data_IF_286061633893
#
_entry.id   IF_286061633893
#
_cell.length_a   1.000
_cell.length_b   1.000
_cell.length_c   1.000
_cell.angle_alpha   90.00
_cell.angle_beta   90.00
_cell.angle_gamma   90.00
#
_symmetry.space_group_name_H-M   'P 1'
#
loop_
_entity.id
_entity.type
_entity.pdbx_description
1 polymer ?
#
# COMPACT_ATOMS: atom_id res chain seq x y z
N UNK A 1 -5.79 21.13 -11.04
CA UNK A 1 -4.69 20.44 -10.68
C UNK A 1 -4.25 20.40 -9.38
N UNK A 2 -4.08 20.03 -8.74
CA UNK A 2 -3.33 19.87 -6.82
C UNK A 2 -2.59 20.67 -6.93
N UNK A 3 -2.94 21.47 -6.07
CA UNK A 3 -2.01 22.54 -5.35
C UNK A 3 -0.18 22.01 -4.93
N UNK A 4 -0.37 20.71 -5.01
CA UNK A 4 0.90 20.13 -4.87
C UNK A 4 1.44 19.38 -5.98
N UNK A 5 1.09 19.38 -7.24
CA UNK A 5 1.61 18.97 -8.64
C UNK A 5 3.26 19.55 -8.60
N UNK A 6 4.07 18.08 -9.10
CA UNK A 6 5.55 18.69 -9.45
C UNK A 6 6.11 18.93 -8.63
N UNK A 7 5.77 19.41 -7.11
CA UNK A 7 7.18 19.61 -5.79
C UNK A 7 6.91 18.32 -4.83
N UNK A 8 7.91 18.12 -3.96
CA UNK A 8 7.95 17.80 -3.13
C UNK A 8 7.39 17.98 -2.19
N UNK A 9 6.59 16.98 -1.31
CA UNK A 9 5.62 17.24 -0.28
C UNK A 9 6.09 16.81 1.29
N UNK A 10 5.50 17.46 2.52
CA UNK A 10 5.91 17.05 3.66
C UNK A 10 4.80 16.45 4.27
N UNK A 11 4.67 15.53 4.90
CA UNK A 11 3.67 14.47 5.47
C UNK A 11 3.97 13.96 6.78
N UNK A 12 3.29 13.84 7.40
CA UNK A 12 3.50 12.36 8.68
C UNK A 12 3.49 11.31 8.43
N UNK A 13 3.99 10.95 8.83
CA UNK A 13 4.31 9.44 8.06
C UNK A 13 4.32 8.31 9.36
N UNK A 14 4.46 6.93 9.92
CA UNK A 14 4.81 6.06 10.87
C UNK A 14 6.53 5.23 10.67
N UNK A 15 7.01 5.28 10.93
CA UNK A 15 8.38 4.28 10.22
C UNK A 15 8.91 3.67 11.29
N UNK A 16 9.30 2.68 11.07
CA UNK A 16 9.64 1.52 11.42
C UNK A 16 11.76 1.88 10.84
N UNK A 17 12.03 1.85 12.33
CA UNK A 17 13.60 2.49 11.99
C UNK A 17 14.36 1.04 12.13
N UNK A 18 13.88 0.15 12.96
CA UNK A 18 14.32 -1.43 13.74
C UNK A 18 12.76 -2.05 14.05
N UNK A 19 13.16 -3.64 13.05
CA UNK A 19 12.86 -4.75 13.99
C UNK A 19 11.96 -4.94 15.49
N UNK A 20 10.61 -4.73 15.24
CA UNK A 20 10.05 -4.84 16.52
C UNK A 20 9.80 -3.47 17.46
N UNK A 21 10.56 -2.52 17.25
CA UNK A 21 10.72 -1.47 18.05
C UNK A 21 9.30 -0.45 17.75
N UNK A 22 8.66 0.21 18.76
CA UNK A 22 7.27 1.04 18.51
C UNK A 22 7.62 2.14 17.03
N UNK A 23 6.51 1.84 16.26
CA UNK A 23 7.00 3.00 15.07
C UNK A 23 6.73 4.62 16.11
N UNK A 24 7.36 5.37 14.92
CA UNK A 24 7.73 6.56 15.43
C UNK A 24 6.69 7.56 14.19
N UNK A 25 6.09 8.63 14.60
CA UNK A 25 5.69 9.65 13.73
C UNK A 25 5.90 10.43 13.28
N UNK A 26 6.58 10.68 12.37
CA UNK A 26 7.69 11.72 11.96
C UNK A 26 7.66 12.58 10.66
N UNK A 27 8.08 13.75 10.36
CA UNK A 27 7.41 14.36 9.03
C UNK A 27 8.39 13.93 7.82
N UNK A 28 7.99 13.31 6.57
CA UNK A 28 8.72 13.10 5.90
C UNK A 28 8.26 13.40 4.30
N UNK A 29 9.51 13.36 3.27
CA UNK A 29 9.23 14.34 2.07
C UNK A 29 9.21 13.31 0.88
N UNK A 30 7.91 13.08 0.49
CA UNK A 30 7.60 12.33 -0.60
C UNK A 30 7.85 13.28 -2.09
N UNK A 31 8.36 12.48 -3.01
CA UNK A 31 9.37 12.97 -4.26
C UNK A 31 7.53 13.30 -4.71
N UNK A 32 7.48 13.49 -5.78
CA UNK A 32 6.95 13.95 -7.20
C UNK A 32 6.84 12.19 -7.89
N UNK A 33 5.28 12.35 -8.28
CA UNK A 33 5.51 10.72 -9.05
C UNK A 33 6.14 10.82 -10.39
N UNK A 34 6.71 9.69 -10.77
CA UNK A 34 7.55 9.55 -12.71
C UNK A 34 6.40 8.84 -13.23
N UNK A 35 6.75 8.57 -14.41
CA UNK A 35 6.36 8.22 -15.43
C UNK A 35 5.56 6.60 -14.89
N UNK A 36 4.76 6.17 -15.26
CA UNK A 36 3.67 5.49 -14.48
C UNK A 36 3.48 5.09 -13.16
N UNK A 37 3.69 6.42 -12.45
CA UNK A 37 3.74 6.66 -10.95
C UNK A 37 2.25 7.31 -10.44
N UNK A 38 1.66 7.02 -9.41
CA UNK A 38 0.67 7.48 -9.17
C UNK A 38 0.72 8.20 -7.84
N UNK A 39 0.77 9.51 -7.10
CA UNK A 39 1.02 9.98 -5.64
C UNK A 39 -0.43 10.09 -5.42
N UNK A 40 -0.85 9.12 -4.35
CA UNK A 40 -2.17 9.36 -3.61
C UNK A 40 -2.47 10.10 -1.94
N UNK A 41 -3.30 10.50 -1.77
CA UNK A 41 -3.48 11.12 -0.57
C UNK A 41 -4.12 10.39 0.19
N UNK A 42 -3.45 9.12 1.28
CA UNK A 42 -3.98 8.53 2.14
C UNK A 42 -5.20 9.17 3.15
N UNK A 43 -6.77 9.18 3.05
CA UNK A 43 -7.72 9.56 3.96
C UNK A 43 -8.00 8.45 4.99
N UNK A 44 -7.44 7.20 5.15
CA UNK A 44 -8.29 5.81 5.78
C UNK A 44 -7.17 4.91 5.17
N UNK A 45 -6.54 4.61 6.39
CA UNK A 45 -5.94 3.33 6.65
C UNK A 45 -5.96 2.15 7.49
N UNK A 46 -5.78 0.96 7.11
CA UNK A 46 -6.44 0.05 8.14
C UNK A 46 -4.97 -0.84 8.64
N UNK A 47 -4.97 -0.95 9.61
CA UNK A 47 -3.59 -2.40 9.99
C UNK A 47 -4.35 -3.92 9.82
N UNK A 48 -3.43 -4.94 8.89
CA UNK A 48 -3.51 -5.89 9.02
C UNK A 48 -2.42 -6.76 9.46
N UNK A 49 -2.93 -7.28 9.95
CA UNK A 49 -2.01 -8.80 10.44
C UNK A 49 -0.72 -9.07 10.38
N UNK A 50 -0.80 -8.91 8.42
CA UNK A 50 0.83 -9.09 7.70
C UNK A 50 1.09 -7.47 7.90
N UNK A 51 0.99 -6.41 8.43
CA UNK A 51 1.66 -5.21 9.06
C UNK A 51 2.38 -5.51 10.14
N UNK A 52 2.17 -6.17 11.19
CA UNK A 52 2.68 -6.50 12.35
C UNK A 52 3.94 -7.73 11.76
N UNK A 53 3.66 -8.66 10.99
CA UNK A 53 4.34 -9.41 10.76
C UNK A 53 5.29 -8.99 10.14
N UNK A 54 5.47 -8.06 9.30
CA UNK A 54 6.57 -7.63 8.53
C UNK A 54 7.23 -6.71 9.74
N UNK A 55 6.52 -5.72 10.63
CA UNK A 55 6.97 -4.75 11.53
C UNK A 55 8.33 -5.72 12.48
N UNK A 56 7.71 -6.98 12.75
CA UNK A 56 8.87 -7.92 13.67
C UNK A 56 9.76 -8.22 12.88
N UNK A 57 9.57 -8.23 11.76
CA UNK A 57 10.94 -8.71 10.51
C UNK A 57 10.98 -10.12 10.59
N UNK A 58 9.42 -10.90 10.89
CA UNK A 58 9.37 -12.22 10.69
C UNK A 58 9.09 -12.46 8.85
N UNK A 59 9.28 -14.00 8.84
CA UNK A 59 9.51 -14.45 6.92
C UNK A 59 7.62 -14.84 6.93
N UNK A 60 7.47 -13.99 5.83
CA UNK A 60 6.05 -14.73 5.32
C UNK A 60 5.86 -14.93 4.13
N UNK A 61 5.51 -16.49 3.64
CA UNK A 61 5.96 -16.36 2.24
C UNK A 61 4.12 -16.06 1.55
N UNK A 62 4.36 -14.34 1.31
CA UNK A 62 3.02 -13.85 0.97
C UNK A 62 2.38 -14.25 -0.47
N UNK A 63 3.21 -14.95 -1.50
CA UNK A 63 2.59 -15.92 -2.53
C UNK A 63 1.49 -16.61 -2.40
N UNK A 64 1.63 -17.21 -1.55
CA UNK A 64 0.81 -18.15 -0.96
C UNK A 64 -1.14 -17.84 -0.43
N UNK A 65 -0.50 -16.11 -0.24
CA UNK A 65 -1.79 -15.70 0.64
C UNK A 65 -2.82 -15.30 -0.65
N UNK A 66 -2.28 -14.93 -2.41
CA UNK A 66 -2.30 -14.46 -3.86
C UNK A 66 -3.60 -15.22 -4.22
N UNK A 67 -5.10 -14.35 -3.14
CA UNK A 67 -6.57 -15.62 -4.05
C UNK A 67 -6.76 -15.44 -5.49
N UNK A 68 -6.25 -13.85 -6.13
CA UNK A 68 -7.01 -13.68 -6.94
C UNK A 68 -5.68 -12.16 -8.06
N UNK A 69 -5.47 -12.58 -8.96
CA UNK A 69 -4.56 -11.72 -9.60
C UNK A 69 -5.48 -10.79 -10.77
N UNK A 70 -6.23 -9.65 -10.86
CA UNK A 70 -6.62 -9.23 -11.50
C UNK A 70 -5.36 -8.01 -13.07
N UNK A 71 -5.88 -7.59 -13.80
CA UNK A 71 -5.58 -6.23 -14.49
C UNK A 71 -6.05 -5.44 -14.52
N UNK A 72 -5.56 -3.97 -14.49
CA UNK A 72 -5.76 -2.86 -13.69
C UNK A 72 -7.47 -2.59 -14.49
N UNK A 73 -7.24 -2.54 -15.54
CA UNK A 73 -9.09 -2.68 -16.53
C UNK A 73 -10.11 -3.16 -15.49
N UNK A 74 -9.84 -4.09 -14.63
CA UNK A 74 -10.49 -5.05 -13.77
C UNK A 74 -10.50 -5.05 -12.29
N UNK A 75 -9.86 -3.69 -12.00
CA UNK A 75 -9.19 -2.91 -10.46
C UNK A 75 -11.23 -3.24 -9.57
N UNK A 76 -11.82 -2.79 -10.13
CA UNK A 76 -13.53 -2.70 -9.66
C UNK A 76 -13.84 -4.24 -9.14
N UNK A 77 -13.39 -5.43 -10.12
CA UNK A 77 -13.63 -6.46 -9.80
C UNK A 77 -12.43 -6.74 -8.47
N UNK A 78 -11.46 -7.03 -8.22
CA UNK A 78 -11.07 -7.07 -6.90
C UNK A 78 -11.69 -6.58 -5.83
N UNK A 79 -12.64 -5.28 -5.98
CA UNK A 79 -12.79 -4.89 -4.88
C UNK A 79 -13.90 -5.57 -4.50
N UNK A 80 -14.67 -5.71 -5.58
CA UNK A 80 -16.21 -6.32 -5.53
C UNK A 80 -15.76 -8.28 -4.69
N UNK A 81 -14.53 -8.79 -5.14
CA UNK A 81 -13.81 -10.25 -4.24
C UNK A 81 -13.85 -9.86 -3.25
N UNK A 82 -13.16 -8.41 -2.67
CA UNK A 82 -13.03 -8.35 -1.27
C UNK A 82 -14.14 -8.22 -0.44
N UNK A 83 -15.35 -6.90 -0.97
CA UNK A 83 -17.06 -6.92 -0.52
C UNK A 83 -17.24 -8.26 -0.02
N UNK A 84 -17.39 -9.02 -1.02
CA UNK A 84 -18.09 -10.61 -0.99
C UNK A 84 -17.33 -11.88 0.13
N UNK A 85 -15.74 -11.43 0.81
CA UNK A 85 -14.85 -11.97 1.38
C UNK A 85 -14.45 -13.38 0.64
N UNK A 86 -14.50 -13.15 -0.80
CA UNK A 86 -13.63 -14.04 -1.61
C UNK A 86 -11.97 -13.76 -2.10
N UNK A 87 -11.83 -12.97 -1.12
CA UNK A 87 -10.11 -12.20 -1.72
C UNK A 87 -9.50 -12.21 -0.31
N UNK A 88 -8.36 -13.04 -0.44
CA UNK A 88 -7.13 -12.50 1.04
C UNK A 88 -6.66 -11.52 0.72
N UNK A 89 -6.14 -11.95 -0.66
CA UNK A 89 -4.85 -10.59 -1.32
C UNK A 89 -5.19 -10.95 -2.82
N UNK A 90 -5.84 -9.82 -3.48
CA UNK A 90 -5.70 -9.79 -4.53
C UNK A 90 -4.66 -9.12 -5.56
N UNK A 91 -3.53 -9.07 -6.32
CA UNK A 91 -2.38 -8.24 -6.84
C UNK A 91 -3.32 -7.94 -8.34
N UNK A 92 -3.23 -6.70 -8.17
CA UNK A 92 -3.69 -5.48 -9.81
C UNK A 92 -2.37 -5.50 -10.80
N UNK A 93 -2.32 -6.44 -11.53
CA UNK A 93 -1.46 -6.25 -12.72
C UNK A 93 -1.20 -5.09 -13.72
N UNK A 94 -0.85 -4.08 -13.79
CA UNK A 94 -0.06 -3.13 -14.46
C UNK A 94 0.43 -4.10 -16.04
N UNK A 95 -0.45 -4.63 -16.81
CA UNK A 95 0.12 -4.64 -18.04
C UNK A 95 0.14 -3.58 -18.59
N UNK A 96 0.73 -3.18 -19.85
CA UNK A 96 1.09 -2.28 -21.18
C UNK A 96 0.32 -2.79 -21.99
#
# INVERSE_FOLDING_TARGET
>A
MSSTAGGVIKCKAAVAWEAGKPLVIEEVEVAPPQANEVRVNILFTALCHTDVYFWEAKELELEKFITHSVPFSEINKAFDYMLQGQSIRCVIRMEH
#
